data_IF_263325715551
#
_entry.id   IF_263325715551
#
_cell.length_a   1.000
_cell.length_b   1.000
_cell.length_c   1.000
_cell.angle_alpha   90.00
_cell.angle_beta   90.00
_cell.angle_gamma   90.00
#
_symmetry.space_group_name_H-M   'P 1'
#
loop_
_entity.id
_entity.type
_entity.pdbx_description
1 polymer ?
#
# COMPACT_ATOMS: atom_id res chain seq x y z
N UNK A 1 19.58 0.47 12.15
CA UNK A 1 18.30 0.58 13.04
C UNK A 1 17.98 0.66 14.38
N UNK A 2 19.17 -0.04 15.26
CA UNK A 2 19.60 -0.24 16.45
C UNK A 2 20.39 1.44 16.81
N UNK A 3 21.03 2.30 15.68
CA UNK A 3 21.26 3.56 15.72
C UNK A 3 20.28 4.74 15.38
N UNK A 4 19.33 4.14 14.59
CA UNK A 4 17.85 5.02 14.13
C UNK A 4 16.77 5.41 15.54
N UNK A 5 16.70 4.55 15.77
CA UNK A 5 15.94 4.19 16.58
C UNK A 5 16.19 4.90 18.25
N UNK A 6 17.78 5.03 18.77
CA UNK A 6 18.66 5.76 19.54
C UNK A 6 18.63 7.26 19.26
N UNK A 7 18.46 7.59 18.21
CA UNK A 7 18.99 9.35 17.47
C UNK A 7 17.77 10.17 18.17
N UNK A 8 17.25 9.87 19.22
CA UNK A 8 16.46 10.99 19.46
C UNK A 8 17.04 12.20 19.58
N UNK A 9 17.49 13.00 19.35
CA UNK A 9 17.85 14.32 18.65
C UNK A 9 16.94 14.59 17.32
N UNK A 10 16.40 13.85 16.68
CA UNK A 10 15.67 13.88 15.18
C UNK A 10 14.52 14.45 15.39
N UNK A 11 14.11 13.62 16.55
CA UNK A 11 12.78 14.16 17.39
C UNK A 11 12.44 15.35 18.03
N UNK A 12 13.60 16.34 18.16
CA UNK A 12 13.54 17.79 18.64
C UNK A 12 13.43 17.25 20.32
N UNK A 13 13.71 16.17 21.22
CA UNK A 13 13.82 16.03 22.15
C UNK A 13 14.80 16.17 23.12
N UNK A 14 15.59 16.61 22.91
CA UNK A 14 16.61 17.98 23.04
C UNK A 14 16.03 19.02 24.50
N UNK A 15 16.06 18.71 25.65
CA UNK A 15 15.53 19.04 26.72
C UNK A 15 17.07 19.81 26.98
N UNK A 16 17.36 20.68 27.64
CA UNK A 16 18.74 21.93 28.11
C UNK A 16 19.06 20.71 29.73
N UNK A 17 18.72 19.73 30.15
CA UNK A 17 18.54 19.00 31.26
C UNK A 17 18.37 17.34 31.00
N UNK A 18 18.44 16.84 29.95
CA UNK A 18 18.41 15.28 29.52
C UNK A 18 19.30 15.20 28.49
N UNK A 19 20.36 14.10 28.74
CA UNK A 19 21.20 14.21 27.21
C UNK A 19 21.20 12.47 26.89
N UNK A 20 20.72 11.77 25.83
CA UNK A 20 21.00 10.52 25.88
C UNK A 20 21.49 9.97 24.58
N UNK A 21 22.20 8.95 25.57
CA UNK A 21 23.37 7.81 25.35
C UNK A 21 22.59 6.47 24.71
N UNK A 22 22.98 6.38 23.36
CA UNK A 22 22.59 4.75 23.08
C UNK A 22 23.27 3.64 23.18
N UNK A 23 24.72 3.40 23.61
CA UNK A 23 25.44 3.24 23.99
C UNK A 23 26.20 3.75 25.78
N UNK A 24 26.41 2.93 26.58
CA UNK A 24 26.80 3.30 28.07
C UNK A 24 28.10 3.93 27.51
N UNK A 25 28.24 4.93 28.39
CA UNK A 25 29.55 5.77 28.16
C UNK A 25 30.62 5.86 29.62
N UNK A 26 31.91 5.32 29.63
CA UNK A 26 32.48 4.95 30.95
C UNK A 26 32.47 6.81 31.16
N UNK A 27 32.07 6.67 32.76
CA UNK A 27 32.86 7.80 33.47
C UNK A 27 31.41 8.73 33.57
N UNK A 28 30.26 8.70 32.94
CA UNK A 28 29.09 8.81 33.14
C UNK A 28 28.72 8.39 34.00
N UNK A 29 27.53 9.04 34.85
CA UNK A 29 26.71 8.19 35.78
C UNK A 29 24.97 8.45 35.07
N UNK A 30 24.50 7.53 35.26
CA UNK A 30 23.14 7.70 34.42
C UNK A 30 22.25 7.13 35.45
N UNK A 31 20.49 8.37 35.30
CA UNK A 31 19.89 8.22 36.66
C UNK A 31 19.13 7.48 35.93
N UNK A 32 18.63 7.07 34.76
CA UNK A 32 17.78 6.45 33.93
C UNK A 32 18.38 5.61 33.58
N UNK A 33 17.29 4.12 32.71
CA UNK A 33 17.97 3.53 31.40
C UNK A 33 16.32 3.15 30.73
N UNK A 34 16.59 3.28 29.03
CA UNK A 34 15.34 2.96 28.70
C UNK A 34 15.68 1.79 28.27
N UNK A 35 15.36 0.57 28.04
CA UNK A 35 14.97 -1.21 27.84
C UNK A 35 13.85 -1.35 26.92
N UNK A 36 14.02 -1.57 25.48
CA UNK A 36 13.75 -2.00 24.46
C UNK A 36 13.43 -3.35 24.40
N UNK A 37 12.53 -4.03 24.44
CA UNK A 37 12.59 -5.81 24.30
C UNK A 37 11.64 -6.38 23.69
N UNK A 38 11.74 -7.01 22.87
CA UNK A 38 11.54 -7.82 21.57
C UNK A 38 10.52 -8.98 22.02
N UNK A 39 9.04 -8.70 21.80
CA UNK A 39 8.59 -9.82 22.24
C UNK A 39 8.02 -10.86 21.88
N UNK A 40 7.61 -10.49 20.33
CA UNK A 40 7.37 -11.55 19.20
C UNK A 40 7.43 -10.65 17.89
N UNK A 41 8.19 -11.54 17.08
CA UNK A 41 8.16 -10.69 15.22
C UNK A 41 7.22 -12.12 14.65
N UNK A 42 6.10 -11.80 13.80
CA UNK A 42 5.71 -12.64 13.55
C UNK A 42 5.43 -12.21 11.83
N UNK A 43 6.07 -13.20 10.79
CA UNK A 43 6.14 -13.13 9.48
C UNK A 43 5.27 -13.89 8.45
N UNK A 44 4.28 -13.15 8.16
CA UNK A 44 3.38 -14.40 7.28
C UNK A 44 3.58 -14.85 6.09
N UNK A 45 3.65 -16.26 5.88
CA UNK A 45 4.47 -16.50 4.78
C UNK A 45 3.67 -15.83 2.84
N UNK A 46 4.25 -15.85 2.39
CA UNK A 46 4.04 -15.20 0.73
C UNK A 46 2.50 -15.68 0.63
N UNK A 47 1.91 -14.55 -0.06
CA UNK A 47 0.66 -15.24 -0.43
C UNK A 47 0.31 -14.74 -1.64
N UNK A 48 -0.34 -15.30 -2.77
CA UNK A 48 -0.83 -14.76 -4.06
C UNK A 48 -2.63 -15.01 -4.06
N UNK A 49 -3.20 -14.13 -4.49
CA UNK A 49 -4.58 -14.22 -3.74
C UNK A 49 -5.01 -13.84 -5.50
N UNK A 50 -5.56 -14.95 -6.47
CA UNK A 50 -5.67 -14.40 -7.67
C UNK A 50 -7.69 -14.40 -8.04
N UNK A 51 -7.75 -13.56 -8.65
CA UNK A 51 -10.07 -13.26 -9.00
C UNK A 51 -9.86 -12.89 -10.24
N UNK A 52 -10.66 -13.75 -10.75
CA UNK A 52 -11.39 -13.69 -12.05
C UNK A 52 -13.08 -12.83 -12.14
N UNK A 53 -12.89 -12.01 -12.91
CA UNK A 53 -14.30 -11.42 -13.35
C UNK A 53 -14.78 -11.10 -14.44
N UNK A 54 -15.64 -10.66 -15.03
CA UNK A 54 -16.22 -9.86 -16.27
C UNK A 54 -16.60 -8.70 -16.06
N UNK A 55 -16.51 -7.70 -17.00
CA UNK A 55 -17.13 -6.17 -16.57
C UNK A 55 -18.07 -6.24 -17.91
N UNK A 56 -18.94 -5.25 -17.70
CA UNK A 56 -19.79 -5.23 -19.24
C UNK A 56 -20.40 -3.64 -19.15
N UNK A 57 -19.95 -3.03 -20.20
CA UNK A 57 -20.25 -1.42 -20.19
C UNK A 57 -20.67 -0.71 -21.72
N UNK A 58 -22.00 -0.08 -21.80
CA UNK A 58 -22.19 0.54 -23.15
C UNK A 58 -21.36 2.17 -22.98
N UNK A 59 -20.65 2.04 -24.34
CA UNK A 59 -19.63 3.40 -24.55
C UNK A 59 -19.93 4.13 -25.97
N UNK A 60 -19.88 5.08 -26.31
CA UNK A 60 -19.48 6.30 -26.92
C UNK A 60 -18.24 5.64 -27.95
N UNK A 61 -18.47 4.89 -28.99
CA UNK A 61 -17.59 4.78 -30.15
C UNK A 61 -17.71 5.60 -31.37
N UNK A 62 -17.56 6.99 -30.98
CA UNK A 62 -17.55 7.88 -32.26
C UNK A 62 -19.00 7.90 -32.45
N UNK A 63 -19.32 8.58 -33.55
CA UNK A 63 -20.67 8.88 -34.29
C UNK A 63 -21.04 7.78 -35.57
N UNK A 64 -22.00 7.63 -35.60
CA UNK A 64 -22.83 7.21 -36.89
C UNK A 64 -23.97 7.99 -37.75
N UNK A 65 -24.14 7.79 -39.29
CA UNK A 65 -25.24 8.62 -39.53
C UNK A 65 -26.33 7.46 -38.89
N UNK A 66 -27.53 8.23 -38.85
CA UNK A 66 -28.98 8.22 -38.90
C UNK A 66 -29.72 7.76 -40.17
N UNK A 67 -29.75 6.47 -39.83
CA UNK A 67 -30.76 5.77 -40.86
C UNK A 67 -32.34 5.37 -40.60
N UNK A 68 -32.89 5.92 -41.76
CA UNK A 68 -33.81 5.67 -41.56
C UNK A 68 -35.00 3.98 -41.45
N UNK A 69 -36.11 4.01 -41.65
CA UNK A 69 -36.48 2.67 -41.80
C UNK A 69 -36.29 1.73 -42.81
N UNK A 70 -35.89 2.49 -43.76
CA UNK A 70 -35.31 1.69 -45.08
C UNK A 70 -34.31 1.45 -45.31
N UNK A 71 -33.58 2.34 -44.34
CA UNK A 71 -31.48 2.18 -44.61
C UNK A 71 -31.21 3.32 -45.08
N UNK A 72 -31.75 4.65 -45.81
CA UNK A 72 -31.84 5.69 -46.11
C UNK A 72 -31.45 6.85 -44.74
N UNK A 73 -30.05 7.48 -45.68
CA UNK A 73 -29.44 8.52 -44.65
C UNK A 73 -30.56 9.69 -44.04
N UNK A 74 -30.79 10.16 -42.98
CA UNK A 74 -31.75 11.46 -42.41
C UNK A 74 -30.88 12.36 -42.76
N UNK A 75 -31.84 13.13 -42.96
CA UNK A 75 -31.07 14.90 -43.72
C UNK A 75 -31.69 15.72 -42.02
N UNK A 76 -31.18 16.62 -41.61
CA UNK A 76 -31.53 17.95 -41.17
C UNK A 76 -32.46 19.16 -41.98
N UNK A 77 -32.55 19.92 -40.94
CA UNK A 77 -33.24 21.34 -42.00
C UNK A 77 -32.77 22.07 -43.07
N UNK A 78 -31.33 21.50 -42.72
CA UNK A 78 -30.47 22.28 -44.08
C UNK A 78 -30.11 21.47 -44.92
N UNK A 79 -29.94 19.88 -45.10
CA UNK A 79 -29.66 18.76 -46.19
C UNK A 79 -28.63 18.49 -45.63
N UNK A 80 -28.33 18.31 -44.41
CA UNK A 80 -26.73 17.69 -44.18
C UNK A 80 -27.41 16.37 -43.02
N UNK A 81 -26.55 15.62 -43.34
CA UNK A 81 -26.62 13.99 -42.35
C UNK A 81 -26.82 14.10 -41.08
N UNK A 82 -27.60 13.58 -40.78
CA UNK A 82 -28.04 13.57 -38.88
C UNK A 82 -26.81 12.56 -38.56
N UNK A 83 -25.64 12.94 -37.45
CA UNK A 83 -24.94 12.04 -37.35
C UNK A 83 -25.87 11.78 -35.46
N UNK A 84 -25.74 10.72 -35.43
CA UNK A 84 -25.99 10.33 -33.26
C UNK A 84 -24.68 9.65 -33.05
N UNK A 85 -24.57 9.18 -31.73
CA UNK A 85 -23.84 8.36 -30.77
C UNK A 85 -23.62 7.23 -31.41
N UNK A 86 -22.25 6.30 -31.71
CA UNK A 86 -22.52 5.10 -31.67
C UNK A 86 -22.31 4.66 -30.66
N UNK A 87 -23.41 3.97 -29.56
CA UNK A 87 -23.50 3.35 -28.72
C UNK A 87 -22.90 1.42 -28.54
N UNK A 88 -22.19 0.83 -28.20
CA UNK A 88 -20.94 -0.55 -28.57
C UNK A 88 -21.09 -0.70 -27.04
N UNK A 89 -22.03 -1.95 -27.18
CA UNK A 89 -21.36 -2.92 -25.86
C UNK A 89 -19.97 -3.57 -25.58
N UNK A 90 -19.36 -3.09 -24.57
CA UNK A 90 -18.15 -4.00 -25.04
C UNK A 90 -18.07 -4.89 -23.28
N UNK A 91 -17.12 -5.56 -23.85
CA UNK A 91 -17.16 -6.10 -22.35
C UNK A 91 -15.70 -6.83 -22.15
N UNK A 92 -15.29 -6.95 -20.81
CA UNK A 92 -13.61 -7.12 -20.41
C UNK A 92 -13.45 -8.50 -19.36
N UNK A 93 -12.81 -9.31 -19.44
CA UNK A 93 -12.50 -10.38 -18.73
C UNK A 93 -11.09 -10.04 -18.13
N UNK A 94 -11.32 -9.57 -16.72
CA UNK A 94 -10.02 -9.50 -15.97
C UNK A 94 -10.01 -10.32 -14.93
N UNK A 95 -8.23 -10.71 -14.54
CA UNK A 95 -7.58 -11.56 -14.13
C UNK A 95 -6.54 -11.02 -12.84
N UNK A 96 -7.14 -10.47 -12.01
CA UNK A 96 -6.29 -9.66 -10.92
C UNK A 96 -5.74 -10.79 -10.17
N UNK A 97 -4.10 -10.29 -10.16
CA UNK A 97 -3.78 -11.17 -8.79
C UNK A 97 -3.01 -10.13 -7.76
N UNK A 98 -3.40 -10.56 -6.38
CA UNK A 98 -2.74 -9.72 -5.43
C UNK A 98 -1.57 -10.21 -4.64
N UNK A 99 -0.76 -9.90 -4.64
CA UNK A 99 0.61 -10.51 -3.75
C UNK A 99 0.82 -9.48 -2.31
N UNK A 100 0.35 -10.55 -1.20
CA UNK A 100 0.54 -10.14 -0.01
C UNK A 100 1.90 -10.73 1.21
N UNK A 101 2.37 -10.12 1.61
CA UNK A 101 3.48 -10.30 2.78
C UNK A 101 2.83 -9.36 3.65
N UNK A 102 3.18 -9.86 5.22
CA UNK A 102 3.04 -8.97 6.36
C UNK A 102 3.81 -9.11 7.64
N UNK A 103 4.38 -8.09 8.02
CA UNK A 103 4.98 -8.72 9.20
C UNK A 103 5.02 -7.94 10.48
N UNK A 104 4.61 -8.41 11.57
CA UNK A 104 4.13 -7.87 12.85
C UNK A 104 5.24 -7.64 13.81
N UNK A 105 5.92 -6.90 14.37
CA UNK A 105 6.59 -6.89 16.07
C UNK A 105 5.58 -5.98 17.07
N UNK A 106 5.96 -6.97 17.91
CA UNK A 106 5.61 -6.82 19.81
C UNK A 106 6.71 -6.76 20.10
N UNK A 107 7.48 -5.36 20.96
CA UNK A 107 7.91 -4.77 21.40
C UNK A 107 7.29 -4.22 23.43
N UNK A 108 7.78 -4.28 24.33
CA UNK A 108 8.12 -3.46 25.30
C UNK A 108 9.08 -2.58 25.77
N UNK A 109 8.67 -1.36 25.98
CA UNK A 109 9.75 -0.16 26.26
C UNK A 109 9.52 -0.20 28.09
N UNK A 110 10.34 -0.11 28.90
CA UNK A 110 10.36 -0.11 30.37
C UNK A 110 11.50 1.08 30.47
N UNK A 111 10.81 2.08 31.45
CA UNK A 111 11.94 2.90 31.57
C UNK A 111 12.12 2.54 33.32
N UNK A 112 13.18 2.66 33.15
CA UNK A 112 14.23 2.01 35.11
C UNK A 112 14.65 3.40 35.38
N UNK A 113 14.60 3.39 36.94
CA UNK A 113 15.32 4.10 38.14
C UNK A 113 16.74 3.37 38.49
N UNK A 114 17.82 3.78 38.41
CA UNK A 114 18.73 3.05 38.04
C UNK A 114 19.49 3.48 39.25
N UNK A 115 19.01 4.01 40.28
CA UNK A 115 18.99 4.64 41.86
C UNK A 115 18.32 3.52 42.97
N UNK A 116 17.43 3.36 42.09
CA UNK A 116 16.57 2.38 43.17
C UNK A 116 16.15 1.19 42.50
N UNK A 117 16.71 1.06 41.24
CA UNK A 117 16.43 -0.71 40.15
C UNK A 117 15.02 -1.02 40.40
N UNK A 118 14.13 0.19 40.06
CA UNK A 118 12.68 -0.35 39.64
C UNK A 118 12.71 0.24 38.37
N UNK A 119 11.28 -0.45 37.81
CA UNK A 119 10.55 -0.30 36.57
C UNK A 119 9.45 1.13 36.76
N UNK A 120 10.20 2.16 36.65
CA UNK A 120 8.91 3.12 36.86
C UNK A 120 7.45 3.18 36.04
N UNK A 121 8.27 3.11 34.90
CA UNK A 121 7.17 2.94 33.74
C UNK A 121 7.29 1.81 32.80
N UNK A 122 6.38 1.44 31.69
CA UNK A 122 6.30 0.71 30.88
C UNK A 122 4.95 0.33 29.50
N UNK A 123 5.48 0.48 28.53
CA UNK A 123 4.67 0.90 27.48
C UNK A 123 4.42 -0.57 26.70
N UNK A 124 3.87 -0.77 26.24
CA UNK A 124 3.46 -2.15 24.93
C UNK A 124 4.25 -1.00 23.76
N UNK A 125 4.80 -1.48 22.56
CA UNK A 125 5.25 -1.38 21.26
C UNK A 125 4.32 -2.04 20.20
N UNK A 126 3.35 -1.60 19.51
CA UNK A 126 3.27 -2.49 18.50
C UNK A 126 3.82 -2.01 16.73
N UNK A 127 4.13 -2.56 16.02
CA UNK A 127 4.29 -2.03 14.86
C UNK A 127 3.80 -3.13 13.78
N UNK A 128 3.13 -3.09 12.22
CA UNK A 128 2.71 -3.91 11.68
C UNK A 128 3.22 -2.87 10.21
N UNK A 129 3.74 -4.08 9.12
CA UNK A 129 4.45 -3.14 7.95
C UNK A 129 3.35 -4.31 6.46
N UNK A 130 2.92 -3.90 5.83
CA UNK A 130 2.02 -4.87 4.41
C UNK A 130 2.72 -4.47 3.47
N UNK A 131 3.27 -5.89 2.90
CA UNK A 131 4.00 -5.23 1.48
C UNK A 131 2.84 -5.94 0.66
N UNK A 132 2.04 -5.15 -0.14
CA UNK A 132 1.15 -5.35 -1.16
C UNK A 132 1.53 -4.80 -2.63
N UNK A 133 1.21 -5.95 -3.79
CA UNK A 133 1.42 -5.31 -5.00
C UNK A 133 -0.20 -6.12 -5.80
N UNK A 134 -0.77 -5.32 -6.43
CA UNK A 134 -1.92 -5.81 -6.92
C UNK A 134 -1.41 -5.92 -9.00
N UNK A 135 -1.33 -6.46 -9.55
CA UNK A 135 -1.57 -6.59 -10.75
C UNK A 135 -2.43 -7.34 -11.61
N UNK A 136 -3.27 -6.83 -12.85
CA UNK A 136 -4.15 -7.44 -13.55
C UNK A 136 -3.53 -7.73 -14.86
N UNK A 137 -4.55 -8.64 -15.55
CA UNK A 137 -4.25 -8.89 -17.41
C UNK A 137 -5.77 -8.88 -17.91
N UNK A 138 -5.68 -8.62 -18.85
CA UNK A 138 -7.14 -8.68 -19.32
C UNK A 138 -7.31 -9.19 -20.52
N UNK A 139 -8.43 -9.48 -20.82
CA UNK A 139 -8.81 -9.88 -22.46
C UNK A 139 -10.13 -9.13 -22.65
N UNK A 140 -10.33 -8.98 -23.75
CA UNK A 140 -11.58 -7.98 -24.32
C UNK A 140 -11.14 -7.10 -24.52
N UNK A 141 -12.39 -6.00 -24.50
CA UNK A 141 -12.22 -4.14 -24.41
C UNK A 141 -11.67 -3.61 -23.08
N UNK A 142 -10.71 -3.11 -23.41
CA UNK A 142 -10.20 -2.62 -21.76
C UNK A 142 -11.20 -1.51 -21.50
N UNK A 143 -11.88 -1.00 -22.39
CA UNK A 143 -12.72 0.67 -22.01
C UNK A 143 -13.67 0.45 -20.73
N UNK A 144 -14.46 -1.23 -20.96
CA UNK A 144 -15.08 -1.59 -19.97
C UNK A 144 -14.64 -2.17 -18.85
N UNK A 145 -13.79 -1.69 -18.47
CA UNK A 145 -13.15 -1.60 -16.85
C UNK A 145 -13.13 -0.65 -16.32
N UNK A 146 -12.94 -0.75 -15.23
CA UNK A 146 -13.04 0.83 -14.25
C UNK A 146 -11.57 1.59 -14.53
N UNK A 147 -11.62 2.68 -14.89
CA UNK A 147 -10.32 3.57 -14.29
C UNK A 147 -9.22 3.22 -13.81
N UNK A 148 -9.56 2.56 -12.38
CA UNK A 148 -8.46 2.08 -11.30
C UNK A 148 -7.85 0.72 -11.81
N UNK A 149 -8.43 0.25 -12.77
CA UNK A 149 -7.87 -1.27 -13.36
C UNK A 149 -7.10 -0.64 -14.13
N UNK A 150 -6.48 0.41 -14.64
CA UNK A 150 -5.41 0.77 -15.45
C UNK A 150 -4.39 0.91 -15.19
N UNK A 151 -4.50 1.14 -13.98
CA UNK A 151 -2.75 1.42 -13.60
C UNK A 151 -2.64 -0.18 -13.11
N UNK A 152 -3.45 -1.16 -12.39
CA UNK A 152 -3.50 -2.71 -12.28
C UNK A 152 -2.53 -3.36 -13.79
N UNK A 153 -3.04 -3.13 -15.16
CA UNK A 153 -3.10 -3.72 -15.84
C UNK A 153 -1.39 -3.31 -16.82
N UNK A 154 -0.65 -2.14 -16.43
CA UNK A 154 0.93 -1.41 -16.28
C UNK A 154 1.85 -2.74 -15.49
N UNK A 155 1.14 -2.94 -14.21
CA UNK A 155 2.13 -3.67 -13.30
C UNK A 155 2.07 -5.24 -13.53
N UNK A 156 2.92 -5.80 -12.52
CA UNK A 156 3.80 -6.99 -12.99
C UNK A 156 4.01 -7.80 -11.17
N UNK A 157 4.30 -9.21 -11.24
CA UNK A 157 4.44 -9.55 -10.40
C UNK A 157 6.24 -9.11 -9.90
N UNK A 158 5.97 -8.76 -8.91
CA UNK A 158 7.33 -8.73 -8.18
C UNK A 158 7.64 -9.71 -6.89
N UNK A 159 9.13 -9.50 -7.12
CA UNK A 159 9.65 -10.31 -6.23
C UNK A 159 9.38 -10.00 -4.65
N UNK A 160 8.85 -11.33 -3.68
CA UNK A 160 8.68 -10.70 -2.42
C UNK A 160 9.46 -10.02 -1.65
N UNK A 161 9.72 -9.40 -0.75
CA UNK A 161 10.95 -8.46 0.10
C UNK A 161 11.14 -9.99 1.16
N UNK A 162 12.54 -9.85 0.84
CA UNK A 162 12.82 -10.83 2.27
C UNK A 162 12.17 -10.77 3.79
N UNK A 163 12.51 -11.51 4.73
CA UNK A 163 12.27 -11.94 6.15
C UNK A 163 12.60 -10.56 6.36
N UNK A 164 14.05 -9.87 6.18
CA UNK A 164 14.89 -9.30 7.08
C UNK A 164 14.67 -7.60 6.45
N UNK A 165 14.02 -7.60 5.11
CA UNK A 165 13.41 -6.50 4.40
C UNK A 165 12.31 -6.37 5.22
N UNK A 166 11.65 -7.14 5.39
CA UNK A 166 9.65 -7.08 6.35
C UNK A 166 10.00 -6.80 7.83
N UNK A 167 11.15 -7.20 8.28
CA UNK A 167 11.39 -6.69 9.61
C UNK A 167 12.42 -5.08 9.76
N UNK A 168 12.93 -5.21 9.01
CA UNK A 168 13.44 -3.48 8.58
C UNK A 168 12.27 -2.68 8.58
N UNK A 169 11.51 -2.51 7.43
CA UNK A 169 10.28 -1.94 7.47
C UNK A 169 9.63 -1.89 7.84
N UNK A 170 8.92 -2.64 9.16
CA UNK A 170 8.31 -2.95 10.18
C UNK A 170 8.39 -1.81 11.28
N UNK A 171 10.20 -1.20 11.50
CA UNK A 171 10.81 -0.73 12.62
C UNK A 171 11.18 0.72 12.22
N UNK A 172 10.78 0.73 10.76
CA UNK A 172 10.81 2.37 10.38
C UNK A 172 9.66 3.00 10.62
#
# INVERSE_FOLDING_TARGET
LQNELLDFNTYGLKSKWTEFHGIKQNGINYDYEMMISFRQIFISPEQIKEKEFIKEKQIIDGQKKLLDANGKEVLDNTGKVVMVDNLLNVSVRIFESRQLKTCQIQAKVEYIDLKSHQSIQSFPLFSEFVFENIYASYKGDRRASDTNYYSYFDKRAVPFPSNEQMVYDTGE
#
